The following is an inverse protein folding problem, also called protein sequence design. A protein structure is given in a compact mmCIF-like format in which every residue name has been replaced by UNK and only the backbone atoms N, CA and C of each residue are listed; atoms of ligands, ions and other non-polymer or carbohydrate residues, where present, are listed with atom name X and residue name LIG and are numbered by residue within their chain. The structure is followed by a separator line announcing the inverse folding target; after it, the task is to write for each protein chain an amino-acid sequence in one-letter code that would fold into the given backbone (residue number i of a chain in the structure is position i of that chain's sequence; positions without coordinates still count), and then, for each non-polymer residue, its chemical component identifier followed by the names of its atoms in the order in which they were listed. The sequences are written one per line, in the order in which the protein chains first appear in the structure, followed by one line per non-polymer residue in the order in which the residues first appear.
data_IF_059099335838
#
_entry.id   IF_059099335838
#
_cell.length_a   1.000
_cell.length_b   1.000
_cell.length_c   1.000
_cell.angle_alpha   90.00
_cell.angle_beta   90.00
_cell.angle_gamma   90.00
#
_symmetry.space_group_name_H-M   'P 1'
#
loop_
_entity.id
_entity.type
_entity.pdbx_description
1 polymer ?
#
# COMPACT_ATOMS: atom_id res chain seq x y z
N UNK A 1 36.94 4.22 -11.97
CA UNK A 1 35.61 3.84 -12.35
C UNK A 1 34.91 3.63 -10.76
N UNK A 2 33.59 4.61 -10.87
CA UNK A 2 32.78 4.28 -9.42
C UNK A 2 32.51 3.11 -9.33
N UNK A 3 32.35 2.55 -8.18
CA UNK A 3 31.35 1.14 -8.22
C UNK A 3 30.53 1.67 -7.52
N UNK A 4 28.86 1.17 -7.92
CA UNK A 4 28.04 1.88 -7.97
C UNK A 4 27.50 0.75 -6.94
N UNK A 5 27.65 1.04 -5.58
CA UNK A 5 27.01 0.07 -4.40
C UNK A 5 25.76 0.06 -4.98
N UNK A 6 24.97 -1.43 -4.42
CA UNK A 6 23.26 -1.26 -4.34
C UNK A 6 22.87 -0.81 -3.87
N UNK A 7 22.36 0.96 -4.10
CA UNK A 7 21.41 1.50 -3.73
C UNK A 7 20.15 0.42 -3.47
N UNK A 8 19.34 0.41 -2.23
CA UNK A 8 18.71 -0.54 -1.95
C UNK A 8 17.40 0.39 -1.59
N UNK A 9 17.50 1.51 -1.21
CA UNK A 9 16.60 3.19 -0.25
C UNK A 9 16.28 4.17 -1.59
N UNK A 10 15.23 4.84 -1.46
CA UNK A 10 15.25 6.16 -1.95
C UNK A 10 16.29 7.13 -0.95
N UNK A 11 16.43 6.84 0.07
CA UNK A 11 16.83 7.38 1.35
C UNK A 11 18.70 8.00 1.03
N UNK A 12 19.16 5.98 0.58
CA UNK A 12 20.50 5.56 0.33
C UNK A 12 20.81 6.80 -1.37
N UNK A 13 20.19 6.64 -1.94
CA UNK A 13 20.24 7.23 -3.17
C UNK A 13 20.23 8.64 -3.06
N UNK A 14 19.47 10.07 -2.53
CA UNK A 14 19.67 10.88 -2.39
C UNK A 14 20.81 11.15 -1.20
N UNK A 15 21.15 10.71 -0.52
CA UNK A 15 22.46 10.65 0.35
C UNK A 15 23.37 10.55 -0.55
N UNK A 16 23.64 9.26 -1.31
CA UNK A 16 24.85 9.23 -2.27
C UNK A 16 25.08 10.45 -3.27
N UNK A 17 23.78 10.65 -3.67
CA UNK A 17 24.14 11.87 -4.72
C UNK A 17 24.52 13.42 -3.96
N UNK A 18 24.21 13.27 -3.12
CA UNK A 18 24.32 14.23 -2.19
C UNK A 18 25.91 14.24 -1.83
N UNK A 19 26.59 13.42 -1.36
CA UNK A 19 27.77 13.23 -0.71
C UNK A 19 28.84 12.89 -2.00
N UNK A 20 28.20 12.64 -3.43
CA UNK A 20 29.44 12.43 -4.17
C UNK A 20 29.50 13.99 -5.25
N UNK A 21 28.19 14.76 -4.99
CA UNK A 21 28.13 15.99 -5.23
C UNK A 21 29.06 16.98 -4.64
N UNK A 22 29.26 17.03 -3.17
CA UNK A 22 30.20 17.31 -2.19
C UNK A 22 31.47 16.88 -2.50
N UNK A 23 31.80 15.82 -2.99
CA UNK A 23 33.36 15.41 -3.28
C UNK A 23 33.60 16.21 -4.40
N UNK A 24 32.82 16.84 -5.56
CA UNK A 24 33.20 17.80 -6.47
C UNK A 24 32.79 16.66 -8.11
N UNK A 25 32.07 16.12 -7.70
CA UNK A 25 31.84 15.24 -8.90
C UNK A 25 30.25 15.86 -9.68
N UNK A 26 30.94 16.49 -10.73
CA UNK A 26 29.59 17.28 -11.97
C UNK A 26 27.96 16.73 -11.40
N UNK A 27 27.02 17.26 -12.16
CA UNK A 27 25.98 16.82 -11.88
C UNK A 27 25.41 16.08 -13.35
N UNK A 28 26.79 16.13 -14.84
CA UNK A 28 26.44 15.67 -16.10
C UNK A 28 27.21 14.33 -16.11
N UNK A 29 28.29 13.96 -14.63
CA UNK A 29 28.95 12.70 -14.16
C UNK A 29 27.88 12.04 -13.73
N UNK A 30 27.47 12.43 -12.09
CA UNK A 30 26.66 11.66 -11.59
C UNK A 30 25.10 11.47 -12.55
N UNK A 31 24.92 11.95 -13.40
CA UNK A 31 23.30 11.60 -14.71
C UNK A 31 24.11 10.42 -15.62
N UNK A 32 25.14 10.20 -15.76
CA UNK A 32 25.88 9.28 -16.99
C UNK A 32 26.15 7.90 -15.88
N UNK A 33 26.65 7.90 -14.42
CA UNK A 33 26.80 7.00 -13.99
C UNK A 33 25.64 6.46 -12.89
N UNK A 34 24.81 7.00 -12.45
CA UNK A 34 23.70 6.91 -12.38
C UNK A 34 22.12 6.30 -13.27
N UNK A 35 22.34 6.81 -14.22
CA UNK A 35 21.34 6.53 -15.23
C UNK A 35 19.78 7.38 -15.22
N UNK A 36 20.68 8.90 -14.07
CA UNK A 36 19.05 9.42 -13.58
C UNK A 36 19.35 10.64 -14.75
N UNK A 37 17.78 11.34 -14.93
CA UNK A 37 17.86 12.84 -15.28
C UNK A 37 18.52 13.45 -14.05
N UNK A 38 19.29 14.61 -15.23
CA UNK A 38 19.67 15.80 -14.33
C UNK A 38 18.83 16.39 -13.97
N UNK A 39 17.90 16.30 -14.21
CA UNK A 39 16.79 17.56 -13.53
C UNK A 39 16.42 16.69 -12.00
N UNK A 40 16.16 15.25 -11.71
CA UNK A 40 16.53 14.45 -10.54
C UNK A 40 17.38 15.07 -9.80
N UNK A 41 18.41 14.99 -9.83
CA UNK A 41 19.67 15.20 -9.48
C UNK A 41 19.66 16.61 -8.59
N UNK A 42 19.46 17.45 -9.70
CA UNK A 42 19.52 19.14 -9.39
C UNK A 42 18.08 18.95 -8.34
N UNK A 43 17.11 18.54 -8.62
CA UNK A 43 15.96 18.58 -7.30
C UNK A 43 16.63 18.16 -5.86
N UNK A 44 17.49 17.13 -6.09
CA UNK A 44 17.88 16.68 -4.78
C UNK A 44 18.86 17.32 -4.25
N UNK A 45 19.96 17.90 -4.95
CA UNK A 45 20.58 19.00 -4.70
C UNK A 45 20.23 20.38 -3.77
N UNK A 46 18.93 20.37 -4.16
CA UNK A 46 17.99 22.00 -4.23
C UNK A 46 17.10 21.37 -2.93
N UNK A 47 16.58 20.33 -2.99
CA UNK A 47 15.91 19.65 -1.36
C UNK A 47 16.84 20.15 -0.35
N UNK A 48 17.95 19.59 -0.71
CA UNK A 48 18.68 19.84 0.56
C UNK A 48 19.72 20.52 0.96
N UNK A 49 19.82 21.78 -0.01
CA UNK A 49 20.10 23.25 0.16
C UNK A 49 18.98 23.31 1.24
N UNK A 50 17.56 23.48 0.49
CA UNK A 50 16.48 24.41 1.47
C UNK A 50 16.44 23.34 2.86
N UNK A 51 16.89 22.56 3.19
CA UNK A 51 16.78 22.06 4.22
C UNK A 51 17.94 22.12 5.26
N UNK A 52 19.16 22.56 4.64
CA UNK A 52 19.75 22.63 5.31
C UNK A 52 19.76 24.99 5.87
N UNK A 53 19.13 25.61 4.86
CA UNK A 53 19.07 27.22 5.40
C UNK A 53 17.53 27.23 6.11
N UNK A 54 16.54 26.58 6.18
CA UNK A 54 15.75 26.62 7.05
C UNK A 54 15.37 25.55 8.03
N UNK A 55 16.88 24.97 8.21
CA UNK A 55 16.51 23.93 9.95
C UNK A 55 15.56 22.73 9.48
N UNK A 56 16.28 21.50 10.17
CA UNK A 56 15.72 20.26 9.89
C UNK A 56 14.26 20.05 11.17
N UNK A 57 13.20 20.81 10.39
CA UNK A 57 11.85 20.39 11.86
C UNK A 57 12.03 18.75 11.56
N UNK A 58 12.04 17.77 12.46
CA UNK A 58 11.97 16.89 12.82
C UNK A 58 10.52 15.92 12.77
N UNK A 59 9.57 16.95 12.58
CA UNK A 59 8.24 16.88 12.22
C UNK A 59 7.67 16.75 10.85
N UNK A 60 8.50 17.22 10.20
CA UNK A 60 8.07 17.63 8.63
C UNK A 60 8.00 15.92 7.82
N UNK A 61 6.98 15.26 8.24
CA UNK A 61 6.30 13.86 7.52
C UNK A 61 6.89 14.18 5.89
N UNK A 62 7.33 13.31 5.31
CA UNK A 62 8.05 13.16 4.21
C UNK A 62 6.41 13.19 3.69
N UNK A 63 5.84 14.35 3.26
CA UNK A 63 4.84 14.44 2.12
C UNK A 63 4.77 14.01 0.94
N UNK A 64 4.41 12.53 0.85
CA UNK A 64 3.80 12.03 -0.01
C UNK A 64 2.23 12.81 -0.51
N UNK A 65 2.45 13.97 -0.48
CA UNK A 65 1.64 15.16 -0.49
C UNK A 65 0.24 14.97 -1.29
N UNK A 66 0.51 13.30 -2.42
CA UNK A 66 -0.36 13.07 -3.31
C UNK A 66 -2.16 13.08 -2.03
N UNK A 67 -2.59 13.86 -2.12
CA UNK A 67 -4.34 13.73 -1.96
C UNK A 67 -4.25 12.50 -2.34
N UNK A 68 -5.10 11.04 -1.86
CA UNK A 68 -5.48 10.53 -2.85
C UNK A 68 -6.94 10.80 -3.49
N UNK A 69 -6.48 10.85 -5.16
CA UNK A 69 -7.64 11.01 -5.96
C UNK A 69 -8.68 10.40 -5.55
N UNK A 70 -10.05 11.40 -5.33
CA UNK A 70 -11.46 11.28 -5.13
C UNK A 70 -11.32 9.70 -6.34
N UNK A 71 -11.84 8.79 -5.93
CA UNK A 71 -12.53 7.43 -6.96
C UNK A 71 -13.97 7.78 -7.25
N UNK A 72 -14.11 7.41 -8.65
CA UNK A 72 -15.48 7.54 -9.58
C UNK A 72 -16.46 6.84 -8.29
N UNK A 73 -16.14 6.07 -7.37
CA UNK A 73 -16.92 4.63 -6.87
C UNK A 73 -17.11 5.76 -5.58
N UNK A 74 -16.40 6.86 -4.78
CA UNK A 74 -16.97 7.55 -3.68
C UNK A 74 -17.99 8.42 -3.68
N UNK A 75 -18.83 9.11 -4.68
CA UNK A 75 -19.94 9.17 -5.34
C UNK A 75 -20.97 8.73 -4.52
N UNK A 76 -20.74 7.15 -4.96
CA UNK A 76 -21.55 6.12 -4.71
C UNK A 76 -21.79 5.42 -3.06
N UNK A 77 -20.81 5.98 -2.66
CA UNK A 77 -20.36 5.44 -1.17
C UNK A 77 -22.04 5.11 -0.68
N UNK A 78 -22.97 6.10 -0.30
CA UNK A 78 -23.97 6.47 0.58
C UNK A 78 -24.84 5.20 0.02
N UNK A 79 -25.29 5.42 -1.06
CA UNK A 79 -26.05 4.03 -1.81
C UNK A 79 -25.26 2.69 -1.30
N UNK A 80 -24.08 2.45 -1.74
CA UNK A 80 -23.40 1.09 -1.00
C UNK A 80 -24.06 1.14 -0.12
N UNK A 81 -24.22 1.97 1.13
CA UNK A 81 -24.09 1.84 2.64
C UNK A 81 -25.91 1.19 2.32
N UNK A 82 -26.92 2.05 2.27
CA UNK A 82 -28.30 1.94 1.84
C UNK A 82 -28.68 0.31 1.87
N UNK A 83 -27.67 0.13 0.09
CA UNK A 83 -27.90 -1.86 0.12
C UNK A 83 -27.13 -2.56 0.85
N UNK A 84 -26.26 -2.20 1.95
CA UNK A 84 -25.83 -3.01 2.62
C UNK A 84 -26.21 -3.58 3.88
N UNK A 85 -27.18 -2.08 4.56
CA UNK A 85 -28.51 -1.75 5.56
C UNK A 85 -29.76 -3.04 5.01
N UNK A 86 -29.71 -2.64 3.88
CA UNK A 86 -31.07 -3.49 3.43
C UNK A 86 -30.76 -5.12 3.00
N UNK A 87 -29.59 -5.32 2.83
CA UNK A 87 -29.22 -6.63 2.17
C UNK A 87 -27.40 -6.84 2.73
N UNK A 88 -27.37 -7.04 3.67
CA UNK A 88 -26.00 -7.49 4.91
C UNK A 88 -24.92 -8.46 4.33
N UNK A 89 -25.79 -9.43 3.62
CA UNK A 89 -25.02 -10.67 3.01
C UNK A 89 -25.18 -10.45 1.26
N UNK A 90 -25.21 -9.66 0.82
CA UNK A 90 -25.14 -8.79 -0.75
C UNK A 90 -24.03 -8.76 -1.37
N UNK A 91 -23.63 -9.85 -2.46
CA UNK A 91 -22.15 -10.55 -3.38
C UNK A 91 -22.22 -8.75 -3.76
N UNK A 92 -20.06 -9.08 -3.96
CA UNK A 92 -20.06 -8.08 -4.48
C UNK A 92 -20.31 -7.80 -6.25
N UNK A 93 -20.86 -8.68 -6.72
CA UNK A 93 -21.57 -9.00 -7.93
C UNK A 93 -22.80 -7.72 -8.26
N UNK A 94 -24.01 -8.48 -7.43
CA UNK A 94 -25.16 -7.72 -6.96
C UNK A 94 -24.83 -5.94 -6.63
N UNK A 95 -24.18 -6.21 -5.82
CA UNK A 95 -23.98 -4.50 -5.62
C UNK A 95 -23.23 -3.68 -6.77
N UNK A 96 -22.61 -4.76 -7.57
CA UNK A 96 -22.35 -3.93 -9.18
C UNK A 96 -23.60 -3.50 -10.05
N UNK A 97 -24.16 -4.80 -10.07
CA UNK A 97 -24.90 -4.52 -11.13
C UNK A 97 -26.67 -3.40 -10.61
N UNK A 98 -26.79 -2.96 -8.98
CA UNK A 98 -27.25 -1.87 -8.70
C UNK A 98 -26.49 -0.69 -8.91
N UNK A 99 -25.86 -0.69 -8.67
CA UNK A 99 -24.88 0.41 -8.58
C UNK A 99 -24.44 0.98 -10.63
N UNK A 100 -24.30 -0.13 -11.23
CA UNK A 100 -24.59 0.16 -12.90
C UNK A 100 -25.69 0.74 -13.34
N UNK A 101 -27.20 -0.12 -12.70
CA UNK A 101 -28.35 1.11 -12.86
C UNK A 101 -28.48 2.25 -12.94
N UNK A 102 -27.93 2.48 -11.34
CA UNK A 102 -27.45 3.87 -10.94
C UNK A 102 -26.41 4.64 -11.55
N UNK A 103 -26.25 4.28 -12.82
CA UNK A 103 -25.22 4.58 -13.52
C UNK A 103 -23.58 4.78 -13.72
N UNK A 104 -23.34 3.82 -12.47
CA UNK A 104 -21.81 3.65 -12.03
C UNK A 104 -21.08 3.22 -13.29
N UNK A 105 -20.39 3.31 -14.06
CA UNK A 105 -19.36 2.99 -14.77
C UNK A 105 -17.81 2.66 -14.43
N UNK A 106 -17.86 2.36 -13.27
CA UNK A 106 -16.40 2.02 -13.05
C UNK A 106 -16.06 0.63 -12.63
N UNK A 107 -15.02 0.06 -12.24
CA UNK A 107 -14.75 -1.19 -12.55
C UNK A 107 -15.44 -2.16 -10.76
N UNK A 108 -15.70 -3.74 -11.22
CA UNK A 108 -16.12 -3.90 -10.21
C UNK A 108 -14.99 -4.64 -9.19
N UNK A 109 -13.69 -4.29 -9.59
CA UNK A 109 -12.70 -4.77 -8.64
C UNK A 109 -12.71 -3.99 -7.40
N UNK A 110 -13.01 -2.23 -7.53
CA UNK A 110 -13.59 -1.40 -6.92
C UNK A 110 -14.59 -1.47 -6.16
N UNK A 111 -15.39 -2.04 -6.41
CA UNK A 111 -17.10 -2.35 -5.62
C UNK A 111 -16.18 -3.48 -4.47
N UNK A 112 -15.82 -4.49 -4.86
CA UNK A 112 -15.52 -5.24 -4.60
C UNK A 112 -14.29 -4.84 -3.11
N UNK A 113 -13.78 -4.04 -3.59
CA UNK A 113 -12.86 -3.66 -2.03
C UNK A 113 -12.95 -2.77 -1.31
N UNK A 114 -14.17 -1.96 -1.87
CA UNK A 114 -14.65 -1.14 -1.21
C UNK A 114 -15.61 -1.78 -0.08
N UNK A 115 -16.65 -2.57 -0.72
CA UNK A 115 -17.35 -3.46 0.03
C UNK A 115 -16.68 -4.32 1.24
N UNK A 116 -15.15 -4.72 0.85
CA UNK A 116 -14.51 -5.57 1.54
C UNK A 116 -14.46 -4.56 3.06
N UNK A 117 -14.21 -3.27 2.61
CA UNK A 117 -13.53 -2.43 3.38
C UNK A 117 -14.61 -1.96 4.83
N UNK A 118 -15.70 -2.31 4.12
CA UNK A 118 -17.05 -2.22 4.33
C UNK A 118 -17.57 -2.99 6.01
N UNK A 119 -17.11 -3.77 5.06
CA UNK A 119 -17.56 -5.18 6.22
C UNK A 119 -16.34 -5.83 7.14
N UNK A 120 -16.84 -5.42 8.30
CA UNK A 120 -15.71 -6.18 9.13
C UNK A 120 -15.40 -7.57 8.86
N UNK A 121 -13.81 -7.73 8.54
CA UNK A 121 -13.66 -9.16 8.41
C UNK A 121 -13.78 -9.98 9.83
N UNK A 122 -13.88 -10.92 9.26
CA UNK A 122 -14.26 -11.69 10.16
C UNK A 122 -12.76 -12.57 10.61
N UNK A 123 -12.68 -12.60 11.80
CA UNK A 123 -11.38 -12.97 12.46
C UNK A 123 -11.34 -13.79 12.13
N UNK A 124 -10.01 -14.54 11.27
CA UNK A 124 -9.67 -15.78 11.09
C UNK A 124 -9.40 -16.55 12.32
N UNK A 125 -10.30 -17.44 12.45
CA UNK A 125 -9.99 -18.11 13.48
C UNK A 125 -8.84 -18.97 14.01
N UNK A 126 -8.20 -19.09 14.80
CA UNK A 126 -6.91 -19.89 14.81
C UNK A 126 -6.98 -20.96 14.41
N UNK A 127 -6.48 -21.82 13.48
CA UNK A 127 -6.46 -23.24 13.21
C UNK A 127 -5.57 -23.69 14.69
N UNK A 128 -6.19 -24.50 15.78
CA UNK A 128 -5.28 -25.37 16.42
C UNK A 128 -4.89 -26.47 15.73
N UNK A 129 -3.66 -26.61 15.51
CA UNK A 129 -3.03 -27.83 15.08
C UNK A 129 -2.68 -28.88 16.38
N UNK A 130 -2.68 -29.88 16.59
CA UNK A 130 -2.73 -31.17 17.40
C UNK A 130 -2.23 -31.74 16.81
N UNK A 131 -1.32 -32.51 17.50
CA UNK A 131 -0.47 -33.89 17.02
C UNK A 131 -1.93 -35.43 17.34
N UNK A 132 -1.71 -35.80 16.49
CA UNK A 132 -2.81 -37.53 16.09
C UNK A 132 -1.61 -38.41 16.64
N UNK A 133 -1.86 -39.16 17.54
CA UNK A 133 -0.97 -40.44 17.32
C UNK A 133 -1.16 -41.20 15.96
N UNK A 134 0.46 -42.07 16.06
CA UNK A 134 0.39 -42.82 14.80
C UNK A 134 -0.39 -43.71 14.46
N UNK A 135 -1.11 -43.75 12.89
CA UNK A 135 -2.52 -44.51 12.84
C UNK A 135 -4.08 -44.12 12.72
N UNK A 136 -4.26 -43.09 13.76
CA UNK A 136 -4.88 -42.32 13.72
C UNK A 136 -5.54 -41.13 12.98
N UNK A 137 -6.42 -41.32 12.24
CA UNK A 137 -6.59 -40.27 11.17
C UNK A 137 -8.36 -40.17 11.48
N UNK A 138 -8.34 -38.66 12.00
CA UNK A 138 -10.07 -38.32 11.90
C UNK A 138 -10.13 -37.39 11.06
N UNK A 139 -11.08 -37.46 10.29
CA UNK A 139 -11.27 -37.01 8.73
C UNK A 139 -11.50 -35.35 9.03
N UNK A 140 -11.39 -35.38 7.46
CA UNK A 140 -11.31 -33.75 6.67
C UNK A 140 -12.38 -32.83 7.77
N UNK A 141 -13.33 -33.20 8.57
CA UNK A 141 -14.46 -32.58 9.19
C UNK A 141 -14.55 -32.78 10.71
N UNK A 142 -13.78 -32.98 11.38
CA UNK A 142 -14.40 -33.42 12.54
C UNK A 142 -13.49 -32.13 13.73
N UNK A 143 -14.63 -31.35 14.49
CA UNK A 143 -14.03 -30.22 15.10
C UNK A 143 -14.14 -31.06 16.97
N UNK A 144 -13.03 -31.79 17.27
CA UNK A 144 -13.14 -32.42 18.51
C UNK A 144 -12.70 -31.40 19.52
N UNK A 145 -14.10 -30.86 20.29
CA UNK A 145 -13.86 -30.13 21.66
C UNK A 145 -13.07 -30.91 22.96
N UNK A 146 -12.30 -30.87 23.55
CA UNK A 146 -11.57 -30.83 24.22
C UNK A 146 -12.81 -31.02 25.84
N UNK A 147 -12.75 -32.20 26.01
CA UNK A 147 -14.01 -32.15 27.58
C UNK A 147 -12.35 -31.56 28.41
N UNK A 148 -13.15 -30.37 28.94
CA UNK A 148 -12.19 -30.06 30.40
C UNK A 148 -12.43 -31.02 31.30
N UNK A 149 -11.61 -31.87 32.62
CA UNK A 149 -12.07 -32.15 33.67
C UNK A 149 -11.64 -30.45 34.72
#
# INVERSE_FOLDING_TARGET
MIEVEIIKSKEEFENFVITKHAEGISIRSLAKILKVGRNTIRKILRSNESRRDNGHDILTEKKSNRKPKKKKLDDYAPKMKELLEKYPKITGVRMFEELQENGYEGSISLVREKLSRMRPSAKKTAINRFETEAGVHYGKNVIMVRKSI
#
